data_IF_914602820776
#
_entry.id   IF_914602820776
#
_cell.length_a   1.000
_cell.length_b   1.000
_cell.length_c   1.000
_cell.angle_alpha   90.00
_cell.angle_beta   90.00
_cell.angle_gamma   90.00
#
_symmetry.space_group_name_H-M   'P 1'
#
loop_
_entity.id
_entity.type
_entity.pdbx_description
1 polymer ?
#
# COMPACT_ATOMS: atom_id res chain seq x y z
N UNK A 1 -13.57 27.45 11.69
CA UNK A 1 -12.95 28.36 10.36
C UNK A 1 -12.08 29.71 11.65
N UNK A 2 -10.41 29.39 10.99
CA UNK A 2 -9.42 30.50 11.40
C UNK A 2 -9.36 31.32 10.37
N UNK A 3 -9.59 32.48 10.47
CA UNK A 3 -9.35 33.49 9.32
C UNK A 3 -8.55 34.48 9.91
N UNK A 4 -7.21 34.01 8.84
CA UNK A 4 -5.94 35.16 9.60
C UNK A 4 -6.20 36.68 8.67
N UNK A 5 -5.80 37.45 9.32
CA UNK A 5 -5.78 38.85 8.62
C UNK A 5 -4.43 39.59 8.98
N UNK A 6 -4.59 39.77 7.39
CA UNK A 6 -2.97 40.44 6.44
C UNK A 6 -3.10 41.91 7.18
N UNK A 7 -2.84 42.42 8.04
CA UNK A 7 -2.78 44.09 8.08
C UNK A 7 -1.54 44.78 7.53
N UNK A 8 -1.83 45.68 6.15
CA UNK A 8 -0.65 46.37 5.71
C UNK A 8 -1.17 47.44 6.36
N UNK A 9 0.01 48.36 6.85
CA UNK A 9 -0.37 49.60 7.82
C UNK A 9 0.91 50.61 6.55
N UNK A 10 -0.03 51.14 5.84
CA UNK A 10 0.97 52.24 5.26
C UNK A 10 0.60 53.92 5.95
N UNK A 11 1.83 54.49 6.20
CA UNK A 11 1.71 56.12 6.71
C UNK A 11 0.28 56.71 6.37
N UNK A 12 0.66 57.55 7.82
CA UNK A 12 -0.39 58.30 8.08
C UNK A 12 -1.23 59.31 6.98
N UNK A 13 -2.47 58.76 6.63
CA UNK A 13 -3.44 59.25 5.38
C UNK A 13 -3.91 58.45 4.52
N UNK A 14 -3.20 57.45 4.18
CA UNK A 14 -4.06 56.08 3.63
C UNK A 14 -4.82 55.06 3.89
N UNK A 15 -6.03 55.04 2.94
CA UNK A 15 -7.14 54.15 3.52
C UNK A 15 -6.29 52.61 4.09
N UNK A 16 -6.91 51.94 5.03
CA UNK A 16 -6.61 50.68 5.26
C UNK A 16 -7.17 49.61 4.40
N UNK A 17 -6.46 49.05 3.86
CA UNK A 17 -7.43 47.84 2.70
C UNK A 17 -7.28 46.42 3.36
N UNK A 18 -8.06 46.18 4.32
CA UNK A 18 -8.08 44.91 4.87
C UNK A 18 -8.60 44.07 3.70
N UNK A 19 -7.71 42.99 3.21
CA UNK A 19 -8.14 42.09 2.16
C UNK A 19 -8.21 40.97 2.79
N UNK A 20 -9.32 39.81 2.78
CA UNK A 20 -9.64 38.82 3.14
C UNK A 20 -8.63 37.90 2.05
N UNK A 21 -7.76 37.53 2.86
CA UNK A 21 -6.87 36.27 1.62
C UNK A 21 -8.02 35.01 2.33
N UNK A 22 -8.25 34.23 1.68
CA UNK A 22 -8.83 32.57 1.97
C UNK A 22 -7.64 32.18 2.77
N UNK A 23 -7.96 32.19 3.98
CA UNK A 23 -7.44 30.55 4.41
C UNK A 23 -7.85 29.28 3.26
N UNK A 24 -6.42 29.04 3.12
CA UNK A 24 -6.17 27.80 2.38
C UNK A 24 -7.13 26.64 3.12
N UNK A 25 -8.21 26.21 2.40
CA UNK A 25 -9.56 25.57 3.11
C UNK A 25 -8.87 24.41 3.67
N UNK A 26 -8.69 24.13 5.01
CA UNK A 26 -8.09 23.41 6.06
C UNK A 26 -8.41 21.66 5.39
N UNK A 27 -8.00 21.21 4.42
CA UNK A 27 -8.78 20.49 4.26
C UNK A 27 -8.75 18.70 5.08
N UNK A 28 -9.85 18.87 5.80
CA UNK A 28 -10.05 17.74 6.93
C UNK A 28 -9.37 16.56 6.13
N UNK A 29 -8.24 15.63 6.43
CA UNK A 29 -7.60 14.84 6.70
C UNK A 29 -8.82 13.40 7.04
N UNK A 30 -9.57 13.75 8.14
CA UNK A 30 -10.36 12.89 8.75
C UNK A 30 -11.62 12.64 7.76
N UNK A 31 -11.98 13.90 6.82
CA UNK A 31 -12.79 13.17 6.19
C UNK A 31 -12.51 13.02 4.78
N UNK A 32 -11.30 13.00 4.74
CA UNK A 32 -10.74 12.00 3.35
C UNK A 32 -10.61 10.32 4.01
N UNK A 33 -9.92 10.31 4.73
CA UNK A 33 -10.25 8.98 5.72
C UNK A 33 -11.21 8.66 6.09
N UNK A 34 -12.64 8.78 6.16
CA UNK A 34 -13.89 8.14 6.13
C UNK A 34 -14.15 8.01 4.94
N UNK A 35 -13.98 8.56 3.86
CA UNK A 35 -14.38 8.04 2.77
C UNK A 35 -13.84 7.12 2.06
N UNK A 36 -12.50 7.40 1.98
CA UNK A 36 -11.59 6.41 1.18
C UNK A 36 -11.88 4.75 2.00
N UNK A 37 -11.70 4.97 4.28
CA UNK A 37 -11.60 3.66 4.48
C UNK A 37 -12.07 2.28 4.36
N UNK A 38 -13.31 2.31 4.05
CA UNK A 38 -14.41 1.28 3.42
C UNK A 38 -13.64 0.93 2.15
N UNK A 39 -12.46 1.04 1.32
CA UNK A 39 -11.82 0.40 0.52
C UNK A 39 -10.78 -0.34 0.86
N UNK A 40 -10.24 -0.18 2.22
CA UNK A 40 -9.07 -1.09 2.71
C UNK A 40 -9.61 -2.09 3.08
N UNK A 41 -8.82 -2.97 3.18
CA UNK A 41 -9.42 -4.30 3.62
C UNK A 41 -8.26 -4.94 4.77
N UNK A 42 -8.63 -5.88 5.43
CA UNK A 42 -7.90 -6.83 5.63
C UNK A 42 -7.77 -8.23 5.29
N UNK A 43 -6.53 -8.87 5.48
CA UNK A 43 -6.23 -10.07 4.42
C UNK A 43 -5.77 -10.95 5.29
N UNK A 44 -6.58 -12.03 5.55
CA UNK A 44 -5.96 -12.88 6.24
C UNK A 44 -6.17 -14.54 5.58
N UNK A 45 -5.04 -14.91 5.97
CA UNK A 45 -4.83 -16.64 4.95
C UNK A 45 -4.50 -17.56 6.04
N UNK A 46 -4.84 -19.14 5.35
CA UNK A 46 -4.42 -20.01 6.02
C UNK A 46 -3.51 -20.80 5.69
N UNK A 47 -2.75 -21.53 6.25
CA UNK A 47 -1.79 -22.60 5.60
C UNK A 47 -1.91 -23.51 6.64
N UNK A 48 -2.56 -24.57 5.63
CA UNK A 48 -1.95 -26.82 6.18
C UNK A 48 -0.87 -26.53 6.37
N UNK A 49 -0.39 -26.34 7.40
CA UNK A 49 0.89 -27.30 7.95
C UNK A 49 0.93 -28.73 7.76
N UNK A 50 1.96 -29.05 7.17
CA UNK A 50 2.81 -30.11 7.42
C UNK A 50 3.68 -30.32 8.31
N UNK A 51 2.82 -30.49 9.60
CA UNK A 51 4.12 -31.04 10.87
C UNK A 51 4.62 -31.84 10.74
N UNK A 52 6.18 -31.91 10.52
CA UNK A 52 7.15 -33.19 10.87
C UNK A 52 7.33 -33.41 12.14
N UNK A 53 6.63 -32.80 12.91
CA UNK A 53 6.86 -33.58 14.45
C UNK A 53 5.62 -34.73 14.92
N UNK A 54 4.50 -34.65 14.53
CA UNK A 54 3.62 -35.79 14.76
C UNK A 54 2.51 -36.08 14.50
N UNK A 55 1.70 -37.28 13.54
CA UNK A 55 0.88 -37.53 12.62
C UNK A 55 -0.20 -36.82 13.58
N UNK A 56 -0.84 -35.88 13.16
CA UNK A 56 -2.35 -35.55 13.20
C UNK A 56 -2.67 -34.23 13.85
N UNK A 57 -1.14 -33.11 14.46
CA UNK A 57 -1.55 -31.66 14.33
C UNK A 57 -1.15 -30.68 13.10
N UNK A 58 -2.25 -30.43 12.36
CA UNK A 58 -1.65 -29.65 11.65
C UNK A 58 -2.07 -28.18 12.66
N UNK A 59 -0.41 -27.51 12.49
CA UNK A 59 -0.37 -26.39 13.04
C UNK A 59 -1.10 -25.10 11.91
N UNK A 60 -2.28 -24.82 12.29
CA UNK A 60 -2.82 -23.76 11.67
C UNK A 60 -1.42 -22.13 11.56
N UNK A 61 -0.94 -22.14 10.47
CA UNK A 61 -0.06 -20.56 10.89
C UNK A 61 -0.86 -19.73 9.53
N UNK A 62 -1.07 -18.72 10.18
CA UNK A 62 -1.89 -17.52 9.25
C UNK A 62 -1.06 -16.48 9.02
N UNK A 63 -0.99 -15.95 7.98
CA UNK A 63 -0.64 -14.77 7.68
C UNK A 63 -1.93 -13.54 7.95
N UNK A 64 -1.44 -12.36 8.32
CA UNK A 64 -2.52 -11.09 8.52
C UNK A 64 -1.93 -10.17 7.98
N UNK A 65 -2.49 -9.59 6.85
CA UNK A 65 -2.31 -8.17 5.88
C UNK A 65 -3.20 -7.35 6.06
N UNK A 66 -2.83 -5.94 5.17
CA UNK A 66 -3.93 -5.66 4.34
C UNK A 66 -3.76 -5.72 3.19
N UNK A 67 -5.08 -4.89 2.29
CA UNK A 67 -5.25 -4.41 0.94
C UNK A 67 -6.24 -3.58 0.72
N UNK A 68 -5.91 -3.18 -0.49
CA UNK A 68 -6.81 -2.17 -1.08
C UNK A 68 -7.75 -2.53 -2.26
N UNK A 69 -9.14 -2.30 -2.37
CA UNK A 69 -9.86 -2.54 -3.55
C UNK A 69 -9.62 -1.63 -4.30
N UNK A 70 -9.39 -2.42 -5.85
CA UNK A 70 -8.74 -1.14 -6.95
C UNK A 70 -9.68 -1.37 -8.14
N UNK A 71 -11.45 -1.76 -7.54
CA UNK A 71 -11.88 -2.24 -9.04
C UNK A 71 -12.91 -2.57 -8.24
N UNK A 72 -13.91 -2.45 -9.31
CA UNK A 72 -15.41 -2.93 -9.01
C UNK A 72 -15.87 -4.24 -9.10
N UNK A 73 -14.89 -4.89 -10.12
CA UNK A 73 -14.92 -6.08 -10.14
C UNK A 73 -14.56 -6.97 -9.31
N UNK A 74 -14.04 -6.67 -8.07
CA UNK A 74 -13.53 -6.85 -6.92
C UNK A 74 -11.90 -7.18 -6.88
N UNK A 75 -11.35 -6.79 -8.11
CA UNK A 75 -9.55 -6.72 -7.73
C UNK A 75 -9.12 -5.92 -6.52
N UNK A 76 -8.24 -6.30 -5.97
CA UNK A 76 -7.22 -6.12 -4.65
C UNK A 76 -6.36 -6.53 -4.63
N UNK A 77 -5.24 -5.15 -4.76
CA UNK A 77 -4.02 -5.02 -3.97
C UNK A 77 -3.25 -5.37 -2.50
N UNK A 78 -2.55 -6.13 -2.70
CA UNK A 78 -1.84 -6.07 -1.77
C UNK A 78 -0.18 -6.76 -1.59
N UNK A 79 0.38 -6.88 -0.39
CA UNK A 79 1.43 -7.36 -0.36
C UNK A 79 1.61 -8.44 -0.89
N UNK A 80 2.90 -9.69 -1.50
CA UNK A 80 3.36 -10.76 -2.62
C UNK A 80 3.43 -11.75 -0.96
N UNK A 81 4.45 -11.13 0.05
CA UNK A 81 4.63 -11.79 1.07
C UNK A 81 3.53 -12.16 1.67
N UNK A 82 2.57 -11.76 2.08
CA UNK A 82 0.83 -11.98 2.79
C UNK A 82 0.39 -12.94 2.44
N UNK A 83 0.63 -13.33 0.83
CA UNK A 83 -0.30 -14.34 0.25
C UNK A 83 0.69 -15.14 -0.59
N UNK A 84 1.64 -15.72 -0.52
CA UNK A 84 2.85 -16.16 -1.15
C UNK A 84 2.72 -17.73 -1.25
N UNK A 85 1.94 -18.21 0.64
CA UNK A 85 1.83 -19.56 1.26
C UNK A 85 1.08 -19.55 1.49
N UNK A 86 -0.29 -19.04 0.93
CA UNK A 86 -1.16 -19.40 1.43
C UNK A 86 -2.21 -19.90 0.68
N UNK A 87 -3.11 -21.37 1.40
CA UNK A 87 -3.99 -22.33 0.66
C UNK A 87 -4.92 -21.73 0.59
N UNK A 88 -5.71 -20.80 1.52
CA UNK A 88 -6.64 -20.22 1.44
C UNK A 88 -6.56 -18.48 2.14
N UNK A 89 -7.23 -17.77 0.76
CA UNK A 89 -6.89 -15.90 1.28
C UNK A 89 -8.67 -15.87 1.51
N UNK A 90 -8.80 -15.05 2.87
CA UNK A 90 -10.10 -14.00 3.10
C UNK A 90 -9.93 -13.03 3.46
N UNK A 91 -10.69 -11.95 2.98
CA UNK A 91 -10.69 -10.43 3.08
C UNK A 91 -11.81 -10.25 3.79
N UNK A 92 -11.76 -9.62 4.54
CA UNK A 92 -12.33 -8.94 5.69
C UNK A 92 -12.35 -7.58 5.68
N UNK A 93 -13.76 -7.05 5.08
CA UNK A 93 -14.29 -5.89 5.53
C UNK A 93 -14.29 -4.79 6.15
N UNK A 94 -14.52 -3.32 6.26
CA UNK A 94 -14.82 -2.47 7.53
C UNK A 94 -16.23 -2.73 8.13
N UNK A 95 -17.03 -3.61 7.33
CA UNK A 95 -18.66 -3.79 8.05
C UNK A 95 -18.49 -4.90 8.54
N UNK A 96 -17.28 -5.80 8.40
CA UNK A 96 -17.41 -7.15 9.10
C UNK A 96 -17.97 -8.15 8.36
N UNK A 97 -18.11 -8.13 7.06
CA UNK A 97 -17.90 -9.23 6.02
C UNK A 97 -16.98 -9.61 5.65
N UNK A 98 -16.95 -11.00 5.55
CA UNK A 98 -15.77 -11.92 5.29
C UNK A 98 -15.91 -12.49 3.61
N UNK A 99 -15.24 -12.55 3.12
CA UNK A 99 -15.32 -13.07 1.44
C UNK A 99 -14.01 -13.84 1.08
N UNK A 100 -14.12 -14.77 0.51
CA UNK A 100 -13.01 -15.47 -0.39
C UNK A 100 -12.49 -14.97 -1.43
N UNK A 101 -10.70 -15.00 -1.69
CA UNK A 101 -10.54 -14.36 -2.80
C UNK A 101 -9.49 -15.36 -3.21
N UNK A 102 -8.63 -15.37 -4.42
CA UNK A 102 -7.76 -16.04 -5.67
C UNK A 102 -7.06 -15.30 -5.40
N UNK A 103 -5.57 -15.81 -5.86
CA UNK A 103 -4.55 -14.30 -5.69
C UNK A 103 -4.54 -14.99 -7.57
N UNK A 104 -4.63 -13.84 -8.02
CA UNK A 104 -4.28 -13.67 -9.80
C UNK A 104 -3.51 -13.28 -10.33
N UNK A 105 -2.70 -12.25 -9.49
CA UNK A 105 -1.35 -11.83 -10.25
C UNK A 105 -0.37 -11.53 -9.31
N UNK A 106 0.85 -12.09 -8.81
CA UNK A 106 1.99 -11.74 -7.87
C UNK A 106 3.03 -10.93 -8.95
N UNK A 107 3.97 -10.22 -8.25
CA UNK A 107 5.23 -10.06 -8.57
C UNK A 107 5.92 -9.49 -7.29
N UNK A 108 6.52 -10.67 -7.23
CA UNK A 108 7.42 -11.21 -5.79
C UNK A 108 8.66 -10.39 -5.94
N UNK A 109 9.49 -10.11 -6.78
CA UNK A 109 10.28 -8.78 -7.05
C UNK A 109 10.54 -7.36 -6.69
N UNK A 110 8.99 -7.38 -6.82
CA UNK A 110 8.15 -5.30 -6.19
C UNK A 110 7.73 -5.95 -5.39
N UNK A 111 7.54 -7.17 -4.59
CA UNK A 111 6.29 -7.12 -3.51
C UNK A 111 5.14 -7.07 -3.56
N UNK A 112 4.24 -7.41 -4.55
CA UNK A 112 2.84 -6.46 -5.08
C UNK A 112 2.35 -8.43 -5.30
N UNK A 113 1.07 -8.20 -5.04
CA UNK A 113 -0.14 -9.51 -5.28
C UNK A 113 -1.63 -8.74 -5.77
N UNK A 114 -2.12 -9.26 -6.78
CA UNK A 114 -3.68 -8.97 -7.14
C UNK A 114 -4.43 -10.03 -6.91
N UNK A 115 -5.67 -9.89 -6.06
CA UNK A 115 -6.07 -11.15 -5.50
C UNK A 115 -7.48 -10.43 -6.57
N UNK A 116 -8.15 -11.72 -6.40
CA UNK A 116 -9.85 -11.52 -7.16
C UNK A 116 -10.83 -12.03 -6.04
N UNK A 117 -11.80 -11.14 -5.36
CA UNK A 117 -13.05 -11.62 -4.74
C UNK A 117 -13.74 -12.83 -5.74
N UNK A 118 -13.88 -13.87 -4.50
CA UNK A 118 -15.11 -15.05 -5.25
C UNK A 118 -16.87 -14.32 -5.42
N UNK A 119 -16.75 -13.49 -4.71
CA UNK A 119 -18.04 -12.93 -4.45
C UNK A 119 -18.53 -11.29 -4.67
N UNK A 120 -18.39 -10.39 -5.42
CA UNK A 120 -18.27 -9.19 -5.29
C UNK A 120 -19.66 -8.82 -4.59
N UNK A 121 -19.21 -8.15 -3.22
CA UNK A 121 -20.60 -7.21 -2.65
C UNK A 121 -21.30 -6.19 -2.85
N UNK A 122 -22.79 -6.03 -3.02
CA UNK A 122 -23.06 -4.62 -3.76
C UNK A 122 -22.82 -3.24 -3.56
N UNK A 123 -21.97 -2.69 -2.56
CA UNK A 123 -21.83 -1.85 -1.91
C UNK A 123 -20.39 -1.79 -1.73
N UNK A 124 -19.61 -2.66 -2.88
CA UNK A 124 -17.95 -2.72 -2.47
C UNK A 124 -17.49 -1.18 -3.29
N UNK A 125 -16.62 -0.30 -2.00
CA UNK A 125 -15.96 0.92 -2.06
C UNK A 125 -14.86 0.49 -2.74
N UNK A 126 -13.72 1.43 -3.53
CA UNK A 126 -13.28 1.47 -4.40
C UNK A 126 -12.42 2.19 -4.52
N UNK A 127 -10.97 2.45 -3.88
CA UNK A 127 -10.28 3.55 -4.26
C UNK A 127 -9.37 3.74 -5.54
N UNK A 128 -9.52 5.07 -5.86
CA UNK A 128 -9.25 5.87 -6.66
C UNK A 128 -7.28 5.52 -7.13
N UNK A 129 -6.87 4.84 -7.98
CA UNK A 129 -5.94 5.17 -8.41
C UNK A 129 -5.13 6.08 -8.50
N UNK A 130 -3.73 6.73 -7.77
CA UNK A 130 -3.54 8.11 -8.15
C UNK A 130 -2.48 7.54 -9.74
N UNK A 131 -1.37 8.35 -9.21
CA UNK A 131 -0.34 9.17 -10.25
C UNK A 131 1.32 9.21 -9.30
N UNK A 132 1.55 7.95 -9.08
CA UNK A 132 2.75 8.26 -7.93
C UNK A 132 4.05 9.15 -9.15
N UNK A 133 4.03 9.05 -9.99
CA UNK A 133 4.90 10.09 -11.06
C UNK A 133 4.93 11.86 -10.70
N UNK A 134 3.78 12.27 -10.34
CA UNK A 134 3.87 13.38 -9.73
C UNK A 134 3.40 13.72 -8.22
N UNK A 135 4.11 12.39 -7.49
CA UNK A 135 4.48 12.52 -6.16
C UNK A 135 5.95 13.20 -6.03
N UNK A 136 6.27 14.33 -5.28
CA UNK A 136 7.24 15.11 -4.75
C UNK A 136 7.84 14.19 -3.46
N UNK A 137 9.72 14.34 -2.99
CA UNK A 137 10.08 14.33 -1.66
C UNK A 137 9.34 15.08 -0.88
N UNK A 138 9.01 15.31 0.06
CA UNK A 138 8.19 16.45 1.03
C UNK A 138 6.79 16.40 1.01
N UNK A 139 6.25 15.66 -0.04
CA UNK A 139 4.53 15.49 0.16
C UNK A 139 3.95 14.85 1.16
N UNK A 140 2.77 15.44 1.42
CA UNK A 140 2.53 14.69 2.63
C UNK A 140 1.74 13.34 2.08
N UNK A 141 1.79 12.28 2.85
CA UNK A 141 1.51 11.05 2.65
C UNK A 141 0.40 9.84 4.04
N UNK A 142 -0.41 9.74 3.75
CA UNK A 142 -0.91 8.50 4.64
C UNK A 142 -1.11 7.47 4.50
N UNK A 143 -0.73 6.01 5.59
CA UNK A 143 -1.39 4.91 5.00
C UNK A 143 -1.93 4.53 6.24
N UNK A 144 -3.13 3.69 5.55
CA UNK A 144 -4.18 2.77 6.13
C UNK A 144 -4.07 1.32 6.44
N UNK A 145 -3.94 0.90 7.22
CA UNK A 145 -3.87 -0.70 7.28
C UNK A 145 -5.01 -1.18 9.10
N UNK A 146 -4.73 -2.18 9.00
CA UNK A 146 -5.07 -3.16 9.99
C UNK A 146 -3.87 -3.99 11.12
N UNK A 147 -3.19 -2.91 11.60
CA UNK A 147 -1.84 -3.69 12.34
C UNK A 147 -2.43 -4.58 13.45
N UNK A 148 -2.49 -5.58 13.38
CA UNK A 148 -2.40 -6.43 14.42
C UNK A 148 -4.09 -6.88 14.77
N UNK A 149 -4.83 -6.64 13.99
CA UNK A 149 -6.33 -6.69 14.00
C UNK A 149 -6.90 -5.58 14.38
N UNK A 150 -6.77 -4.53 14.74
CA UNK A 150 -7.40 -3.67 15.01
C UNK A 150 -6.79 -2.68 13.96
N UNK A 151 -8.28 -3.27 13.20
CA UNK A 151 -8.91 -2.48 11.98
C UNK A 151 -8.55 -0.80 11.72
N UNK A 152 -8.36 -0.97 10.43
CA UNK A 152 -8.28 0.88 10.28
C UNK A 152 -7.21 1.49 10.64
N UNK A 153 -6.08 1.34 11.05
CA UNK A 153 -5.30 2.07 11.94
C UNK A 153 -4.48 3.37 10.43
N UNK A 154 -4.87 4.62 10.95
CA UNK A 154 -4.12 5.57 9.68
C UNK A 154 -3.14 6.14 10.83
N UNK A 155 -1.69 6.34 9.28
CA UNK A 155 -0.63 6.98 9.96
C UNK A 155 -0.09 8.03 8.99
N UNK A 156 0.56 9.23 9.15
CA UNK A 156 1.09 9.56 8.89
C UNK A 156 2.28 10.11 8.44
N UNK A 157 2.70 10.93 7.35
CA UNK A 157 4.07 11.41 7.42
C UNK A 157 4.16 11.85 5.75
N UNK A 158 5.74 11.99 5.18
CA UNK A 158 6.38 12.35 4.08
C UNK A 158 6.62 11.47 3.30
N UNK A 159 6.57 11.79 1.70
CA UNK A 159 7.20 11.00 1.12
C UNK A 159 8.40 11.69 1.03
N UNK A 160 9.97 10.71 1.92
CA UNK A 160 11.12 10.92 2.05
C UNK A 160 12.36 10.57 0.91
N UNK A 161 11.61 9.75 0.07
CA UNK A 161 12.57 9.27 -0.68
C UNK A 161 12.06 8.86 -1.64
N UNK A 162 12.82 8.38 -3.16
CA UNK A 162 12.64 7.31 -4.02
C UNK A 162 13.63 6.27 -4.09
N UNK A 163 13.48 4.97 -4.41
CA UNK A 163 14.27 4.10 -4.07
C UNK A 163 14.08 2.79 -5.82
N UNK A 164 14.68 3.01 -6.73
CA UNK A 164 14.67 1.87 -7.60
C UNK A 164 15.92 1.09 -7.27
N UNK A 165 15.44 -0.45 -7.25
CA UNK A 165 16.65 -1.11 -7.26
C UNK A 165 17.74 -1.39 -7.76
N UNK A 166 18.85 -1.62 -7.98
CA UNK A 166 19.97 -1.38 -8.78
C UNK A 166 20.18 -3.04 -9.30
N UNK A 167 20.58 -3.02 -10.73
CA UNK A 167 20.39 -4.59 -11.04
C UNK A 167 19.94 -4.38 -12.53
N UNK A 168 20.36 -5.56 -13.31
CA UNK A 168 19.98 -5.25 -14.97
C UNK A 168 18.29 -6.00 -14.90
N UNK A 169 17.53 -6.73 -14.15
CA UNK A 169 16.06 -6.73 -13.61
C UNK A 169 15.52 -5.40 -14.03
N UNK A 170 16.25 -4.38 -13.35
CA UNK A 170 15.15 -2.84 -13.19
C UNK A 170 15.01 -1.98 -14.89
N UNK A 171 16.07 -3.02 -15.95
CA UNK A 171 15.62 -2.48 -17.09
C UNK A 171 14.86 -3.19 -17.58
N UNK A 172 14.04 -4.49 -17.26
CA UNK A 172 13.38 -4.63 -18.23
C UNK A 172 11.62 -4.70 -17.95
N UNK A 173 11.75 -4.37 -16.04
CA UNK A 173 10.56 -3.96 -15.74
C UNK A 173 11.00 -3.02 -14.17
N UNK A 174 9.49 -1.58 -14.78
CA UNK A 174 10.53 -0.25 -13.64
C UNK A 174 9.82 -0.55 -12.41
N UNK A 175 10.54 -1.32 -11.50
CA UNK A 175 10.58 -0.94 -9.94
C UNK A 175 11.03 -0.04 -9.47
N UNK A 176 9.57 0.66 -8.64
CA UNK A 176 10.40 2.07 -8.01
C UNK A 176 9.31 1.93 -6.41
N UNK A 177 10.31 1.87 -5.46
CA UNK A 177 9.66 1.98 -4.09
C UNK A 177 9.37 3.78 -3.42
N UNK A 178 9.00 3.88 -2.91
CA UNK A 178 8.47 5.53 -2.33
C UNK A 178 8.88 5.25 -0.74
N UNK A 179 9.52 5.81 -0.23
CA UNK A 179 10.27 5.57 1.14
C UNK A 179 9.20 6.76 1.79
N UNK A 180 8.92 6.57 3.07
CA UNK A 180 8.23 7.43 3.74
C UNK A 180 8.26 6.74 5.33
N UNK A 181 8.06 8.14 5.91
CA UNK A 181 8.57 8.67 7.36
C UNK A 181 7.28 8.25 8.32
N UNK A 182 5.90 7.91 7.81
CA UNK A 182 4.97 7.40 8.36
C UNK A 182 5.20 5.86 9.07
N UNK A 183 4.33 5.81 10.44
CA UNK A 183 4.51 4.31 10.88
C UNK A 183 3.94 3.47 10.23
N UNK A 184 4.91 2.49 9.85
CA UNK A 184 4.48 0.94 9.80
C UNK A 184 4.93 0.01 10.37
N UNK A 185 4.07 -0.73 10.67
CA UNK A 185 4.64 -1.91 11.73
C UNK A 185 3.33 -3.14 10.64
N UNK A 186 3.67 -4.68 11.54
CA UNK A 186 3.00 -5.43 11.40
C UNK A 186 1.72 -5.12 11.11
N UNK A 187 1.33 -5.59 9.91
CA UNK A 187 -0.09 -5.43 9.04
C UNK A 187 -0.80 -4.47 8.39
N UNK A 188 0.04 -3.59 8.51
CA UNK A 188 0.06 -2.65 7.53
C UNK A 188 0.32 -2.73 6.23
N UNK A 189 1.39 -3.90 5.66
CA UNK A 189 1.80 -4.77 4.57
C UNK A 189 0.72 -5.09 3.93
N UNK A 190 0.96 -4.35 2.61
CA UNK A 190 -0.12 -4.83 1.44
C UNK A 190 -1.18 -3.49 1.58
N UNK A 191 -1.51 -2.82 2.56
CA UNK A 191 -2.40 -1.75 2.88
C UNK A 191 -1.73 -0.23 2.19
N UNK A 192 -2.36 0.08 1.23
CA UNK A 192 -2.42 1.72 0.55
C UNK A 192 -1.61 2.77 1.29
N UNK A 193 -1.14 2.72 0.57
CA UNK A 193 -0.39 4.60 0.68
C UNK A 193 -1.05 5.75 -0.07
N UNK A 194 -2.04 6.58 0.46
CA UNK A 194 -2.67 7.98 -0.12
C UNK A 194 -1.61 8.70 0.11
N UNK A 195 -1.99 9.67 -1.34
CA UNK A 195 -1.75 11.28 -1.26
C UNK A 195 -2.42 11.99 -0.36
N UNK A 196 -2.41 12.75 -0.19
CA UNK A 196 -3.15 13.92 0.65
C UNK A 196 -4.97 14.18 0.22
N UNK A 197 -5.01 14.07 -1.24
CA UNK A 197 -5.92 13.90 -1.61
C UNK A 197 -7.18 12.82 -1.34
N UNK A 198 -6.63 11.52 -1.50
CA UNK A 198 -6.97 10.37 -1.33
C UNK A 198 -7.26 9.20 -2.11
N UNK A 199 -5.92 9.64 -3.42
CA UNK A 199 -5.69 9.03 -4.39
C UNK A 199 -4.44 8.01 -3.77
N UNK A 200 -4.70 6.11 -4.38
CA UNK A 200 -3.48 5.81 -4.06
C UNK A 200 -2.48 5.83 -4.53
N UNK A 201 -1.10 5.96 -3.95
CA UNK A 201 0.05 6.51 -4.88
C UNK A 201 1.29 5.20 -4.72
N UNK A 202 0.94 4.60 -3.40
CA UNK A 202 1.63 2.89 -3.61
C UNK A 202 0.51 2.03 -2.52
N UNK A 203 1.92 1.19 -2.52
CA UNK A 203 1.49 -0.16 -2.06
C UNK A 203 2.30 -0.75 -0.89
N UNK A 204 2.05 -0.63 0.15
CA UNK A 204 2.82 -0.50 1.64
C UNK A 204 3.72 -1.94 1.42
N UNK A 205 5.16 -2.36 1.63
CA UNK A 205 5.57 -3.42 1.41
C UNK A 205 6.76 -3.44 2.88
N UNK A 206 7.69 -2.85 2.91
CA UNK A 206 8.10 -3.41 4.08
C UNK A 206 8.81 -2.02 5.22
N UNK A 207 9.51 -2.48 6.05
CA UNK A 207 10.59 -1.57 7.02
C UNK A 207 11.83 -2.26 6.72
N UNK A 208 12.66 -1.10 7.15
CA UNK A 208 14.12 -1.24 7.32
C UNK A 208 14.11 -0.67 8.94
N UNK A 209 14.59 -1.74 9.61
CA UNK A 209 14.58 -2.02 11.36
C UNK A 209 15.32 -2.90 11.61
N UNK A 210 16.06 -2.66 12.77
CA UNK A 210 17.02 -2.80 13.31
C UNK A 210 15.74 -3.83 14.56
N UNK A 211 15.26 -2.96 15.17
CA UNK A 211 13.99 -3.60 16.48
C UNK A 211 12.90 -4.69 15.97
N UNK A 212 12.78 -4.24 14.77
CA UNK A 212 11.45 -5.21 14.01
C UNK A 212 10.11 -3.81 13.78
N UNK A 213 10.27 -2.98 14.70
CA UNK A 213 9.09 -1.57 14.50
C UNK A 213 9.43 -0.41 13.76
N UNK A 214 8.25 0.58 13.86
CA UNK A 214 9.00 1.15 12.59
C UNK A 214 9.57 2.09 12.58
N UNK A 215 10.99 2.54 12.60
CA UNK A 215 12.20 3.33 12.53
C UNK A 215 12.03 5.05 11.66
N UNK A 216 11.12 4.78 11.34
CA UNK A 216 11.06 5.83 10.26
C UNK A 216 11.60 5.76 8.72
N UNK A 217 11.81 4.40 8.48
CA UNK A 217 12.02 3.97 6.92
C UNK A 217 11.37 2.72 6.59
N UNK A 218 10.46 3.12 6.04
CA UNK A 218 8.82 2.63 5.39
C UNK A 218 9.04 2.61 3.62
N UNK A 219 8.66 1.50 3.25
CA UNK A 219 8.51 1.40 1.89
C UNK A 219 7.22 0.68 1.44
N UNK A 220 6.58 1.65 0.00
CA UNK A 220 5.41 1.18 -0.67
C UNK A 220 6.11 1.30 -2.19
N UNK A 221 5.66 -0.03 -2.43
CA UNK A 221 5.81 -0.29 -4.27
C UNK A 221 4.73 1.33 -4.46
N UNK A 222 5.51 1.92 -5.73
CA UNK A 222 5.07 2.77 -6.41
C UNK A 222 3.63 2.37 -7.15
N UNK A 223 2.82 3.25 -7.36
CA UNK A 223 1.16 2.61 -7.86
C UNK A 223 1.35 2.10 -9.59
N UNK A 224 2.33 3.08 -10.20
CA UNK A 224 2.44 2.74 -11.36
C UNK A 224 3.17 2.19 -11.61
N UNK A 225 4.32 1.46 -10.75
CA UNK A 225 5.22 0.13 -10.96
C UNK A 225 4.43 -1.03 -10.50
N UNK A 226 3.40 -0.70 -9.84
CA UNK A 226 2.86 -1.76 -9.49
C UNK A 226 0.68 -1.89 -10.69
N UNK A 227 0.72 -1.12 -11.29
CA UNK A 227 -0.48 -0.94 -12.30
C UNK A 227 0.20 -1.89 -13.05
N UNK A 228 1.67 -1.26 -13.49
CA UNK A 228 2.31 -2.06 -14.78
C UNK A 228 2.51 -3.26 -14.99
N UNK A 229 3.15 -4.01 -13.74
CA UNK A 229 3.02 -5.33 -13.40
C UNK A 229 1.99 -6.10 -13.41
N UNK A 230 0.98 -5.46 -12.59
CA UNK A 230 -0.28 -6.83 -12.21
C UNK A 230 -1.91 -6.39 -13.30
N UNK A 231 -1.67 -5.06 -13.64
CA UNK A 231 -2.74 -4.63 -14.59
C UNK A 231 -2.39 -4.93 -16.24
N UNK A 232 -1.05 -4.22 -16.80
CA UNK A 232 -1.03 -3.77 -18.07
C UNK A 232 0.17 -4.81 -18.67
N UNK A 233 0.72 -5.44 -17.95
CA UNK A 233 1.57 -6.87 -18.31
C UNK A 233 0.57 -7.95 -19.09
N UNK A 234 0.29 -8.19 -19.68
CA UNK A 234 -0.59 -9.05 -20.36
C UNK A 234 0.68 -10.34 -19.90
N UNK A 235 0.75 -11.10 -19.04
CA UNK A 235 1.75 -12.02 -18.61
C UNK A 235 1.41 -12.89 -19.58
N UNK A 236 2.63 -13.12 -21.22
CA UNK A 236 2.48 -14.23 -21.76
C UNK A 236 3.32 -14.97 -20.83
N UNK A 237 2.69 -15.95 -20.13
CA UNK A 237 3.74 -17.22 -19.41
C UNK A 237 3.72 -18.28 -20.88
N UNK A 238 5.46 -17.55 -21.00
CA UNK A 238 6.19 -18.55 -21.87
C UNK A 238 6.71 -19.64 -21.32
N UNK A 239 6.34 -20.31 -19.79
CA UNK A 239 7.10 -21.43 -19.21
C UNK A 239 8.55 -21.39 -18.84
N UNK A 240 9.03 -20.03 -18.75
CA UNK A 240 10.69 -19.90 -18.37
C UNK A 240 10.42 -18.79 -17.02
N UNK A 241 11.00 -19.28 -16.25
CA UNK A 241 11.60 -19.07 -14.56
C UNK A 241 13.04 -19.02 -14.96
N UNK A 242 13.45 -17.52 -15.17
CA UNK A 242 14.98 -17.59 -15.20
C UNK A 242 15.55 -16.62 -13.81
N UNK A 243 16.31 -17.55 -13.10
CA UNK A 243 17.42 -17.15 -11.93
C UNK A 243 18.52 -16.75 -12.48
N UNK A 244 19.06 -15.70 -11.78
CA UNK A 244 20.02 -15.12 -12.32
C UNK A 244 21.51 -15.63 -10.86
N UNK A 245 21.85 -16.38 -11.09
CA UNK A 245 22.40 -17.10 -10.52
C UNK A 245 24.51 -16.71 -10.35
N UNK A 246 24.42 -16.41 -9.43
CA UNK A 246 25.81 -15.32 -9.60
C UNK A 246 26.37 -16.22 -8.03
N UNK A 247 27.97 -16.02 -7.90
CA UNK A 247 28.96 -16.39 -7.25
C UNK A 247 29.22 -18.25 -7.22
N UNK A 248 29.32 -18.27 -6.02
CA UNK A 248 29.67 -19.98 -5.55
C UNK A 248 28.50 -20.76 -6.25
N UNK A 249 27.61 -20.31 -6.13
CA UNK A 249 26.16 -21.11 -7.10
C UNK A 249 26.76 -21.38 -8.45
N UNK A 250 26.93 -20.59 -9.03
CA UNK A 250 27.12 -20.11 -10.63
C UNK A 250 28.34 -21.03 -10.90
N UNK A 251 29.36 -21.51 -10.23
CA UNK A 251 30.22 -22.18 -10.15
C UNK A 251 30.08 -23.52 -9.76
N UNK A 252 28.98 -23.96 -9.26
CA UNK A 252 28.56 -25.54 -9.21
C UNK A 252 27.60 -26.19 -10.37
N UNK A 253 26.84 -24.84 -10.94
CA UNK A 253 26.13 -25.60 -12.25
C UNK A 253 26.89 -25.64 -13.16
#
# INVERSE_FOLDING_TARGET
LAVSFLIFLAGPGLPIKIELVPTADARSLSKVFRQINPAVVVIVTKEHGHSGLKPGETAKKGGLGSGVVVSKDGLIMTASHVVQVADAVSVHFLDGRSVSAKVVGTAMQADVALLRLETVPDNLVVAELGNSDMMAIGDEVFVVGAPYGIDHTLTVGFLSGRRRPIGICNQLVPIEFLQTDAAINVGNSGGPMFSWDGKVVGIVSHILSQSGGSEGLGFAISINSAKELLLNQKSFWIGLETYLVSGPLAKAL
#
